data_IF_981988920775
#
_entry.id   IF_981988920775
#
_cell.length_a   1.000
_cell.length_b   1.000
_cell.length_c   1.000
_cell.angle_alpha   90.00
_cell.angle_beta   90.00
_cell.angle_gamma   90.00
#
_symmetry.space_group_name_H-M   'P 1'
#
loop_
_entity.id
_entity.type
_entity.pdbx_description
1 polymer ?
#
# COMPACT_ATOMS: atom_id res chain seq x y z
N UNK A 1 4.32 3.71 18.61
CA UNK A 1 3.49 2.22 17.87
C UNK A 1 1.90 2.21 17.65
N UNK A 2 1.13 2.05 16.88
CA UNK A 2 -0.08 1.97 16.80
C UNK A 2 -0.88 0.92 17.13
N UNK A 3 -1.45 0.55 18.33
CA UNK A 3 -2.38 -0.52 18.44
C UNK A 3 -3.88 0.09 18.76
N UNK A 4 -4.41 -0.88 18.43
CA UNK A 4 -6.16 -1.18 18.51
C UNK A 4 -6.75 -0.99 20.06
N UNK A 5 -7.57 -0.38 20.14
CA UNK A 5 -8.36 0.08 21.56
C UNK A 5 -9.96 -0.78 21.13
N UNK A 6 -9.88 -1.52 22.26
CA UNK A 6 -11.37 -2.48 22.14
C UNK A 6 -12.59 -2.41 20.78
N UNK A 7 -11.95 -3.63 19.96
CA UNK A 7 -13.21 -3.96 19.22
C UNK A 7 -13.64 -4.82 19.93
N UNK A 8 -15.30 -5.33 19.86
CA UNK A 8 -15.99 -6.17 20.35
C UNK A 8 -16.08 -7.21 19.35
N UNK A 9 -15.95 -8.69 19.26
CA UNK A 9 -15.35 -9.49 18.35
C UNK A 9 -16.67 -9.73 17.11
N UNK A 10 -17.92 -9.44 17.62
CA UNK A 10 -18.90 -9.51 17.00
C UNK A 10 -19.35 -9.31 15.33
N UNK A 11 -18.70 -10.17 14.16
CA UNK A 11 -18.98 -9.40 13.01
C UNK A 11 -19.00 -8.50 12.45
N UNK A 12 -17.59 -7.66 13.49
CA UNK A 12 -17.38 -6.25 12.37
C UNK A 12 -16.16 -6.49 11.09
N UNK A 13 -16.42 -6.46 9.50
CA UNK A 13 -15.36 -6.57 9.09
C UNK A 13 -15.26 -4.75 9.01
N UNK A 14 -14.03 -4.81 9.89
CA UNK A 14 -13.61 -2.85 9.92
C UNK A 14 -12.17 -2.94 9.07
N UNK A 15 -12.23 -2.02 8.24
CA UNK A 15 -11.10 -1.48 8.22
C UNK A 15 -10.44 0.01 8.57
N UNK A 16 -9.55 -0.05 9.00
CA UNK A 16 -9.01 1.36 9.35
C UNK A 16 -7.79 1.13 9.22
N UNK A 17 -7.98 2.64 8.34
CA UNK A 17 -6.52 3.13 7.78
C UNK A 17 -6.27 4.31 8.19
N UNK A 18 -4.86 4.66 8.81
CA UNK A 18 -4.15 6.10 9.13
C UNK A 18 -3.74 7.04 8.03
N UNK A 19 -4.34 7.80 7.90
CA UNK A 19 -3.87 8.60 7.25
C UNK A 19 -3.16 10.41 7.64
N UNK A 20 -1.90 10.25 7.37
CA UNK A 20 -1.12 11.37 7.96
C UNK A 20 -1.00 12.47 6.65
N UNK A 21 -0.98 14.17 7.17
CA UNK A 21 -1.24 15.20 6.24
C UNK A 21 -0.71 16.53 6.81
N UNK A 22 -0.71 17.47 5.78
CA UNK A 22 -0.24 18.71 6.13
C UNK A 22 -1.39 19.88 6.37
N UNK A 23 -2.29 19.38 5.48
CA UNK A 23 -3.51 20.44 5.78
C UNK A 23 -4.77 19.47 5.75
N UNK A 24 -5.76 20.19 6.97
CA UNK A 24 -7.35 19.69 6.17
C UNK A 24 -8.23 20.28 6.52
N UNK A 25 -9.72 20.19 5.93
CA UNK A 25 -10.26 21.09 6.19
C UNK A 25 -11.42 20.89 4.91
N UNK A 26 -12.68 20.45 4.84
CA UNK A 26 -13.84 20.61 3.91
C UNK A 26 -14.92 19.44 3.93
N UNK A 27 -16.07 19.55 3.87
CA UNK A 27 -17.55 19.06 3.48
C UNK A 27 -17.58 17.62 3.51
N UNK A 28 -18.06 16.77 4.27
CA UNK A 28 -18.30 15.51 4.11
C UNK A 28 -19.13 14.77 3.12
N UNK A 29 -19.37 15.70 2.22
CA UNK A 29 -20.64 14.97 1.13
C UNK A 29 -20.30 14.53 -0.29
N UNK A 30 -19.24 14.48 -0.74
CA UNK A 30 -17.81 14.00 -1.94
C UNK A 30 -16.98 14.55 -1.85
N UNK A 31 -16.14 15.14 -1.02
CA UNK A 31 -14.79 15.74 -0.76
C UNK A 31 -13.65 14.51 -0.28
N UNK A 32 -12.81 14.15 -0.90
CA UNK A 32 -11.43 13.43 -0.51
C UNK A 32 -11.55 13.57 0.86
N UNK A 33 -11.19 12.37 1.46
CA UNK A 33 -10.82 12.47 3.43
C UNK A 33 -10.09 13.68 3.34
N UNK A 34 -9.36 14.02 2.63
CA UNK A 34 -8.43 15.93 2.97
C UNK A 34 -8.00 16.51 1.66
N UNK A 35 -7.77 17.51 1.74
CA UNK A 35 -7.57 18.50 0.37
C UNK A 35 -6.10 18.57 0.33
N UNK A 36 -5.21 17.97 -0.83
CA UNK A 36 -3.77 18.31 -1.12
C UNK A 36 -2.98 16.62 -1.02
N UNK A 37 -2.16 17.02 -0.88
CA UNK A 37 -1.08 15.14 -0.54
C UNK A 37 -1.09 14.35 0.74
N UNK A 38 -1.51 13.01 0.72
CA UNK A 38 -1.90 11.96 2.08
C UNK A 38 -0.95 10.83 2.11
N UNK A 39 -0.49 10.34 3.35
CA UNK A 39 -0.13 8.89 2.84
C UNK A 39 -0.59 8.33 4.09
N UNK A 40 -0.53 6.91 3.45
CA UNK A 40 -1.50 6.09 4.73
C UNK A 40 0.34 5.81 5.01
N UNK A 41 -0.26 5.61 7.05
CA UNK A 41 1.05 5.11 7.61
C UNK A 41 1.00 4.15 8.54
N UNK A 42 -0.47 3.44 8.40
CA UNK A 42 -0.71 1.95 8.93
C UNK A 42 -2.49 1.94 8.74
N UNK A 43 -2.50 0.06 8.87
CA UNK A 43 -3.86 0.17 8.39
C UNK A 43 -4.18 -0.95 9.01
N UNK A 44 -5.21 -1.46 9.78
CA UNK A 44 -5.41 -2.52 10.11
C UNK A 44 -6.84 -3.11 9.31
N UNK A 45 -6.49 -4.53 9.23
CA UNK A 45 -8.42 -5.24 8.68
C UNK A 45 -8.20 -6.29 9.71
N UNK A 46 -9.63 -6.87 9.50
CA UNK A 46 -10.42 -8.05 10.67
C UNK A 46 -9.55 -8.94 10.61
N UNK A 47 -9.16 -9.63 10.82
CA UNK A 47 -8.26 -11.06 11.29
C UNK A 47 -7.02 -11.22 10.11
N UNK A 48 -6.82 -9.95 10.11
CA UNK A 48 -5.82 -9.83 9.32
C UNK A 48 -4.22 -9.94 10.56
N UNK A 49 -2.80 -10.82 9.72
CA UNK A 49 -1.72 -10.23 10.44
C UNK A 49 -1.44 -8.99 10.96
N UNK A 50 -1.48 -8.91 12.21
CA UNK A 50 -0.45 -7.53 12.95
C UNK A 50 0.72 -7.29 12.66
N UNK A 51 0.93 -5.83 12.03
CA UNK A 51 2.53 -6.21 12.12
C UNK A 51 2.74 -4.99 12.77
N UNK A 52 4.04 -5.33 13.51
CA UNK A 52 4.81 -4.69 14.28
C UNK A 52 6.01 -3.96 13.81
N UNK A 53 6.11 -2.44 13.93
CA UNK A 53 7.28 -1.81 13.49
C UNK A 53 8.39 -2.79 14.14
N UNK A 54 9.57 -2.75 13.23
CA UNK A 54 11.21 -3.30 13.83
C UNK A 54 11.40 -2.27 15.31
N UNK A 55 12.47 -2.67 15.96
CA UNK A 55 13.04 -2.15 17.25
C UNK A 55 13.34 -0.30 17.10
N UNK A 56 13.51 0.06 17.58
CA UNK A 56 14.26 1.76 17.26
C UNK A 56 13.96 2.55 16.00
N UNK A 57 12.78 2.14 16.08
CA UNK A 57 11.78 3.09 14.21
C UNK A 57 10.81 3.11 14.41
N UNK A 58 10.71 4.65 14.28
CA UNK A 58 9.15 6.03 14.03
C UNK A 58 9.06 6.31 13.13
N UNK A 59 7.68 6.61 13.24
CA UNK A 59 7.31 7.32 12.25
C UNK A 59 7.52 8.84 12.69
N UNK A 60 8.23 9.68 12.02
CA UNK A 60 8.46 11.38 12.33
C UNK A 60 6.45 12.05 12.03
N UNK A 61 6.43 12.53 12.61
CA UNK A 61 4.76 13.41 12.86
C UNK A 61 4.87 14.81 13.35
N UNK A 62 4.50 15.62 12.62
CA UNK A 62 4.43 17.21 13.58
C UNK A 62 5.49 18.05 12.48
N UNK A 63 6.32 19.12 13.35
CA UNK A 63 6.63 19.85 12.52
C UNK A 63 6.36 20.50 11.53
N UNK A 64 7.36 20.67 9.97
CA UNK A 64 7.31 21.01 8.60
C UNK A 64 6.68 19.61 7.84
N UNK A 65 6.95 18.54 8.55
CA UNK A 65 6.20 17.38 8.13
C UNK A 65 4.59 17.42 8.27
N UNK A 66 4.04 15.82 8.74
CA UNK A 66 2.53 16.03 9.08
C UNK A 66 1.68 16.75 10.14
N UNK A 67 0.59 17.21 10.15
CA UNK A 67 0.30 17.99 11.37
C UNK A 67 -1.50 17.68 11.57
N UNK A 68 -1.64 16.59 10.78
CA UNK A 68 -2.90 16.02 11.02
C UNK A 68 -2.70 14.39 10.90
N UNK A 69 -3.30 13.82 12.15
CA UNK A 69 -3.53 12.78 11.93
C UNK A 69 -5.22 12.30 11.52
N UNK A 70 -5.19 11.46 10.66
CA UNK A 70 -6.53 11.08 10.24
C UNK A 70 -7.41 9.85 10.25
N UNK A 71 -8.15 9.48 10.98
CA UNK A 71 -8.88 7.94 11.29
C UNK A 71 -9.75 7.67 10.13
N UNK A 72 -9.99 6.87 9.39
CA UNK A 72 -10.67 6.33 8.30
C UNK A 72 -11.27 4.82 8.97
N UNK A 73 -12.52 4.82 9.37
CA UNK A 73 -12.97 3.43 10.04
C UNK A 73 -13.95 3.04 8.54
N UNK A 74 -13.62 1.87 7.97
CA UNK A 74 -14.84 1.93 7.26
C UNK A 74 -15.78 0.24 8.30
N UNK A 75 -17.12 0.53 8.04
CA UNK A 75 -18.14 -0.36 8.39
C UNK A 75 -19.09 -1.14 7.40
N UNK A 76 -18.72 -2.42 6.97
CA UNK A 76 -19.25 -3.14 6.54
C UNK A 76 -20.99 -3.56 6.91
N UNK A 77 -20.79 -3.54 7.93
CA UNK A 77 -22.21 -3.60 8.41
C UNK A 77 -22.43 -2.31 9.66
N UNK A 78 -23.28 -1.25 9.38
CA UNK A 78 -23.74 -0.65 10.32
C UNK A 78 -25.45 -0.54 10.71
N UNK A 79 -26.05 -2.03 10.48
CA UNK A 79 -27.34 -2.47 11.34
C UNK A 79 -27.30 -2.40 12.53
N UNK A 80 -26.36 -2.37 13.37
CA UNK A 80 -26.71 -2.43 14.82
C UNK A 80 -26.43 -0.68 15.57
N UNK A 81 -25.88 0.04 14.85
CA UNK A 81 -26.54 1.74 14.43
C UNK A 81 -27.93 2.25 14.33
N UNK A 82 -28.39 1.25 13.80
CA UNK A 82 -30.01 1.74 13.04
C UNK A 82 -30.77 2.51 14.47
N UNK A 83 -30.27 1.55 15.84
CA UNK A 83 -31.36 2.30 16.83
C UNK A 83 -29.83 3.18 17.47
N UNK A 84 -30.38 4.42 17.83
CA UNK A 84 -30.09 5.98 18.51
C UNK A 84 -29.17 5.66 19.52
N UNK A 85 -29.48 4.17 20.34
CA UNK A 85 -28.58 3.97 21.71
C UNK A 85 -27.11 3.91 21.69
N UNK A 86 -26.76 3.04 20.41
CA UNK A 86 -25.52 2.62 20.08
C UNK A 86 -24.69 3.46 19.51
N UNK A 87 -23.09 3.95 20.60
CA UNK A 87 -21.85 4.60 20.01
C UNK A 87 -21.01 3.62 19.60
N UNK A 88 -20.16 3.91 18.67
CA UNK A 88 -18.61 3.10 18.59
C UNK A 88 -17.49 4.74 18.73
N UNK A 89 -16.66 3.53 19.75
CA UNK A 89 -15.45 4.96 19.54
C UNK A 89 -13.98 3.59 19.05
N UNK A 90 -14.21 3.09 18.17
CA UNK A 90 -13.14 2.49 16.94
C UNK A 90 -12.12 3.63 17.50
N UNK A 91 -10.71 2.92 17.53
CA UNK A 91 -9.98 4.03 16.94
C UNK A 91 -8.32 3.21 17.01
N UNK A 92 -7.19 4.31 17.46
CA UNK A 92 -5.75 3.43 17.58
C UNK A 92 -5.53 4.06 18.79
N UNK A 93 -4.85 3.66 19.23
CA UNK A 93 -3.47 3.73 20.25
C UNK A 93 -2.11 4.30 19.59
N UNK A 94 -1.73 5.06 20.30
CA UNK A 94 -0.39 5.52 19.29
C UNK A 94 0.17 6.04 21.07
N UNK A 95 1.48 4.82 20.24
CA UNK A 95 2.33 5.39 21.37
C UNK A 95 3.93 6.60 20.73
N UNK A 96 3.51 7.47 21.32
CA UNK A 96 4.67 8.38 20.74
C UNK A 96 5.66 9.20 21.60
N UNK A 97 6.84 9.63 21.21
CA UNK A 97 7.77 10.62 22.05
C UNK A 97 8.23 11.70 21.10
N UNK A 98 9.18 12.27 21.70
CA UNK A 98 9.90 13.32 21.39
C UNK A 98 11.03 12.94 20.78
N UNK A 99 11.74 12.34 21.50
CA UNK A 99 13.45 11.45 21.21
C UNK A 99 13.14 11.22 19.87
N UNK A 100 14.00 11.24 19.10
CA UNK A 100 14.05 10.44 17.81
C UNK A 100 14.34 9.14 17.89
N UNK A 101 14.35 8.29 17.36
CA UNK A 101 14.41 6.96 17.00
C UNK A 101 15.48 6.81 15.44
N UNK A 102 16.63 5.71 16.36
CA UNK A 102 17.65 5.52 14.94
C UNK A 102 17.28 5.46 13.72
N UNK A 103 15.75 4.92 13.28
CA UNK A 103 15.35 4.29 12.09
C UNK A 103 14.01 5.25 12.01
N UNK A 104 14.23 5.88 10.64
CA UNK A 104 12.24 6.78 10.83
C UNK A 104 11.82 5.43 9.28
N UNK A 105 10.83 6.02 9.73
CA UNK A 105 9.40 5.22 8.31
C UNK A 105 9.12 5.61 7.95
N UNK A 106 9.27 5.54 6.50
CA UNK A 106 8.34 5.97 5.28
C UNK A 106 7.60 4.80 4.74
N UNK A 107 6.74 5.95 3.30
CA UNK A 107 5.60 4.93 2.80
C UNK A 107 6.04 5.82 1.32
N UNK A 108 6.60 4.23 0.56
CA UNK A 108 6.55 4.63 -0.88
C UNK A 108 5.55 4.43 -1.81
N UNK A 109 4.72 4.88 -2.27
CA UNK A 109 3.42 4.67 -2.94
C UNK A 109 4.20 4.42 -4.61
N UNK A 110 3.65 3.49 -5.40
CA UNK A 110 3.87 2.49 -6.72
C UNK A 110 1.86 3.12 -7.14
N UNK A 111 1.77 3.97 -8.03
CA UNK A 111 0.22 4.22 -8.76
C UNK A 111 0.47 4.17 -9.79
N UNK A 112 -0.63 3.52 -10.75
CA UNK A 112 -0.69 3.68 -11.81
C UNK A 112 -2.50 4.21 -12.82
N UNK A 113 -2.45 4.99 -13.62
CA UNK A 113 -3.28 5.30 -14.15
C UNK A 113 -3.73 4.02 -15.45
N UNK A 114 -4.56 4.18 -16.46
CA UNK A 114 -4.73 2.39 -17.03
C UNK A 114 -6.29 2.55 -17.43
N UNK A 115 -6.51 1.52 -18.40
CA UNK A 115 -7.45 1.01 -18.30
C UNK A 115 -7.58 -0.12 -18.84
N UNK A 116 -8.85 -0.94 -18.32
CA UNK A 116 -8.88 -2.79 -18.51
C UNK A 116 -10.05 -2.94 -19.29
N UNK A 117 -9.35 -3.63 -20.15
CA UNK A 117 -9.75 -4.08 -21.64
C UNK A 117 -11.62 -5.00 -20.89
N UNK A 118 -12.86 -4.91 -21.76
CA UNK A 118 -13.54 -5.36 -21.09
C UNK A 118 -13.63 -7.09 -21.59
N UNK A 119 -14.35 -8.07 -21.39
CA UNK A 119 -14.21 -9.71 -21.17
C UNK A 119 -12.64 -10.16 -21.21
N UNK A 120 -11.81 -9.93 -20.19
CA UNK A 120 -10.53 -10.12 -20.43
C UNK A 120 -9.44 -9.67 -18.87
N UNK A 121 -8.18 -10.30 -19.02
CA UNK A 121 -7.11 -10.11 -18.48
C UNK A 121 -6.33 -9.17 -18.74
N UNK A 122 -5.69 -8.01 -17.78
CA UNK A 122 -5.08 -6.72 -18.55
C UNK A 122 -4.14 -6.55 -16.97
N UNK A 123 -2.82 -6.65 -17.70
CA UNK A 123 -1.31 -6.64 -16.32
C UNK A 123 -1.21 -4.88 -16.90
N UNK A 124 -1.00 -3.72 -16.17
CA UNK A 124 -0.70 -2.89 -15.71
C UNK A 124 0.10 -2.57 -15.22
N UNK A 125 1.17 -1.86 -15.57
CA UNK A 125 2.95 -1.78 -14.74
C UNK A 125 3.37 -0.39 -14.70
N UNK A 126 4.02 0.02 -13.43
CA UNK A 126 4.51 1.25 -13.21
C UNK A 126 6.10 1.10 -12.92
N UNK A 127 6.82 1.47 -13.40
CA UNK A 127 8.54 1.22 -12.82
C UNK A 127 9.19 2.70 -13.21
N UNK A 128 10.04 2.81 -11.84
CA UNK A 128 10.83 4.20 -11.79
C UNK A 128 12.30 3.75 -11.31
N UNK A 129 12.88 4.49 -11.88
CA UNK A 129 14.58 4.65 -10.84
C UNK A 129 14.35 5.56 -10.07
N UNK A 130 14.73 5.12 -8.79
CA UNK A 130 15.45 5.68 -7.64
C UNK A 130 16.01 7.17 -7.87
N UNK A 131 15.83 7.65 -7.56
CA UNK A 131 16.59 9.31 -7.84
C UNK A 131 17.00 9.55 -6.18
N UNK A 132 16.49 9.54 -5.15
CA UNK A 132 17.03 9.56 -3.87
C UNK A 132 18.64 9.41 -3.73
N UNK A 133 18.95 10.10 -2.37
CA UNK A 133 20.30 9.29 -1.79
C UNK A 133 20.59 8.73 -0.84
N UNK A 134 19.53 8.15 -0.05
CA UNK A 134 19.30 7.15 1.15
C UNK A 134 19.57 5.80 0.53
N UNK A 135 20.10 4.88 1.05
CA UNK A 135 19.59 3.44 0.70
C UNK A 135 17.87 3.38 1.52
N UNK A 136 17.00 2.73 1.06
CA UNK A 136 15.41 2.68 1.51
C UNK A 136 15.96 0.82 1.77
N UNK A 137 15.15 0.86 3.13
CA UNK A 137 15.03 -1.00 3.82
C UNK A 137 13.22 -1.05 3.63
N UNK A 138 12.88 -2.13 2.47
CA UNK A 138 12.02 -2.28 2.73
C UNK A 138 11.63 -3.27 3.92
N UNK A 139 10.49 -2.59 4.77
CA UNK A 139 9.86 -3.78 5.60
C UNK A 139 8.37 -4.04 5.27
N UNK A 140 7.80 -3.69 5.45
CA UNK A 140 6.33 -4.00 5.24
C UNK A 140 5.32 -3.53 3.47
N UNK A 141 4.97 -4.13 3.23
CA UNK A 141 3.83 -3.80 1.92
C UNK A 141 2.35 -4.08 2.27
N UNK A 142 1.26 -2.90 1.22
CA UNK A 142 0.07 -3.09 0.96
C UNK A 142 0.01 -2.72 0.00
N UNK A 143 -1.33 -3.90 -0.32
CA UNK A 143 -1.77 -3.39 -2.03
C UNK A 143 -3.20 -3.41 -1.80
N UNK A 144 -3.76 -2.40 -3.37
CA UNK A 144 -5.44 -2.15 -2.73
C UNK A 144 -5.53 -2.16 -4.05
N UNK A 145 -6.74 -2.49 -4.57
CA UNK A 145 -7.31 -2.79 -6.09
C UNK A 145 -8.67 -2.98 -5.43
N UNK A 146 -9.71 -2.21 -6.28
CA UNK A 146 -11.20 -2.48 -6.34
C UNK A 146 -11.56 -4.18 -6.62
N UNK A 147 -12.61 -4.15 -7.84
CA UNK A 147 -13.17 -5.70 -7.42
C UNK A 147 -12.38 -6.79 -8.71
N UNK A 148 -11.75 -5.49 -9.41
CA UNK A 148 -11.15 -6.59 -10.90
C UNK A 148 -9.99 -6.99 -10.35
N UNK A 149 -8.96 -6.74 -9.34
CA UNK A 149 -7.55 -6.63 -9.13
C UNK A 149 -7.50 -8.36 -8.57
N UNK A 150 -6.90 -8.65 -9.31
CA UNK A 150 -6.32 -10.58 -9.01
C UNK A 150 -5.37 -10.19 -7.98
N UNK A 151 -4.07 -9.89 -8.55
CA UNK A 151 -2.79 -9.66 -7.72
C UNK A 151 -1.99 -8.58 -8.03
N UNK A 152 -1.64 -8.33 -7.09
CA UNK A 152 -0.77 -6.21 -6.90
C UNK A 152 0.37 -7.38 -6.63
N UNK A 153 1.76 -6.91 -7.73
CA UNK A 153 3.42 -7.60 -7.15
C UNK A 153 4.09 -5.53 -7.31
N UNK A 154 5.51 -6.42 -6.39
CA UNK A 154 6.45 -5.31 -6.44
C UNK A 154 7.60 -5.98 -6.35
N UNK A 155 8.69 -5.36 -7.56
CA UNK A 155 10.36 -5.61 -7.26
C UNK A 155 10.97 -4.59 -7.85
N UNK A 156 12.24 -4.94 -6.95
CA UNK A 156 13.19 -4.32 -6.64
C UNK A 156 13.93 -5.15 -8.23
N UNK A 157 15.00 -4.11 -9.10
CA UNK A 157 15.96 -4.42 -10.22
C UNK A 157 17.03 -3.67 -9.27
N UNK A 158 18.34 -4.68 -9.52
CA UNK A 158 19.23 -4.24 -8.52
C UNK A 158 20.74 -5.20 -9.21
N UNK A 159 21.65 -4.31 -10.35
CA UNK A 159 22.69 -5.07 -10.51
C UNK A 159 22.35 -6.02 -11.74
N UNK A 160 21.25 -5.99 -12.24
CA UNK A 160 20.63 -7.34 -12.82
C UNK A 160 20.19 -8.22 -12.31
N UNK A 161 19.46 -8.06 -11.94
CA UNK A 161 19.19 -9.05 -10.73
C UNK A 161 17.76 -8.35 -10.27
N UNK A 162 16.59 -9.48 -10.66
CA UNK A 162 15.22 -9.42 -9.70
C UNK A 162 14.91 -9.92 -8.76
N UNK A 163 14.52 -9.00 -7.55
CA UNK A 163 14.00 -9.35 -6.16
C UNK A 163 12.51 -8.75 -5.99
N UNK A 164 11.37 -10.11 -5.91
CA UNK A 164 10.38 -9.66 -5.23
C UNK A 164 10.54 -8.79 -3.79
N UNK A 165 10.13 -7.85 -3.95
CA UNK A 165 9.75 -6.79 -2.46
C UNK A 165 8.10 -7.65 -1.67
N UNK A 166 7.33 -7.55 -2.67
CA UNK A 166 5.67 -8.20 -2.47
C UNK A 166 5.08 -8.59 -3.24
N UNK A 167 4.17 -9.81 -2.98
CA UNK A 167 2.88 -10.08 -3.85
C UNK A 167 1.85 -10.17 -2.58
N UNK A 168 1.08 -9.67 -3.39
CA UNK A 168 -0.84 -10.28 -2.51
C UNK A 168 -1.71 -9.95 -3.59
N UNK A 169 -2.85 -10.43 -3.40
CA UNK A 169 -4.35 -10.88 -3.78
C UNK A 169 -4.89 -9.36 -3.22
N UNK A 170 -5.19 -8.41 -3.34
CA UNK A 170 -6.06 -6.83 -3.48
C UNK A 170 -7.02 -7.41 -2.52
N UNK A 171 -7.89 -8.48 -3.14
CA UNK A 171 -8.88 -9.00 -2.73
C UNK A 171 -9.25 -9.39 -1.35
N UNK A 172 -7.43 -9.90 -0.95
CA UNK A 172 -7.66 -10.36 0.62
C UNK A 172 -7.57 -9.27 1.31
N UNK A 173 -7.18 -8.90 2.79
CA UNK A 173 -7.14 -8.49 3.91
C UNK A 173 -6.07 -7.29 3.90
N UNK A 174 -6.51 -5.98 3.29
CA UNK A 174 -5.78 -4.85 2.79
C UNK A 174 -5.44 -4.17 3.38
N UNK A 175 -3.81 -4.92 4.52
CA UNK A 175 -2.90 -4.50 6.09
C UNK A 175 -2.01 -4.23 5.21
N UNK A 176 -0.63 -4.24 5.97
CA UNK A 176 0.36 -4.35 5.80
C UNK A 176 0.75 -5.56 6.57
N UNK A 177 1.56 -5.97 5.18
CA UNK A 177 2.01 -7.38 5.80
C UNK A 177 3.95 -7.26 5.69
N UNK A 178 4.72 -8.20 6.39
CA UNK A 178 5.91 -7.78 6.23
C UNK A 178 7.05 -8.40 5.03
N UNK A 179 7.79 -7.37 4.82
CA UNK A 179 8.61 -7.93 3.16
C UNK A 179 9.11 -9.24 3.79
N UNK A 180 9.39 -10.44 2.99
CA UNK A 180 9.74 -11.50 3.18
C UNK A 180 11.57 -11.52 3.20
N UNK A 181 11.45 -10.76 2.30
CA UNK A 181 13.24 -10.85 2.19
C UNK A 181 13.90 -8.99 3.32
N UNK A 182 14.26 -9.50 4.51
CA UNK A 182 14.86 -8.71 5.26
C UNK A 182 15.81 -7.93 4.96
N UNK A 183 16.66 -8.34 3.95
CA UNK A 183 18.33 -7.94 3.41
C UNK A 183 17.78 -6.86 2.35
N UNK A 184 16.58 -6.85 1.46
CA UNK A 184 16.43 -5.93 0.35
C UNK A 184 17.21 -4.48 1.13
N UNK A 185 17.86 -4.08 -0.22
CA UNK A 185 18.45 -2.44 0.20
C UNK A 185 18.43 -2.05 -1.55
N UNK A 186 17.58 -1.06 -1.41
CA UNK A 186 16.85 -0.12 -2.51
C UNK A 186 17.87 1.14 -2.73
N UNK A 187 18.70 0.87 -3.89
CA UNK A 187 20.02 2.15 -3.82
C UNK A 187 19.51 3.05 -4.55
N UNK A 188 20.67 4.40 -4.69
CA UNK A 188 20.07 5.21 -5.75
C UNK A 188 20.54 4.58 -7.32
N UNK A 189 19.51 4.78 -8.09
CA UNK A 189 19.88 4.36 -9.41
C UNK A 189 19.33 3.39 -9.61
N UNK A 190 18.72 2.05 -8.19
CA UNK A 190 18.15 1.03 -8.99
C UNK A 190 16.56 1.26 -9.60
N UNK A 191 16.08 0.39 -9.90
CA UNK A 191 14.89 0.72 -10.57
C UNK A 191 13.61 -0.42 -9.68
N UNK A 192 12.72 0.11 -9.90
CA UNK A 192 11.48 -0.46 -8.68
C UNK A 192 10.37 -0.45 -9.63
N UNK A 193 9.72 -1.55 -9.98
CA UNK A 193 8.18 -1.99 -10.14
C UNK A 193 7.39 -2.36 -9.92
N UNK A 194 5.79 -1.65 -10.14
CA UNK A 194 4.74 -2.48 -9.65
C UNK A 194 4.10 -3.04 -10.57
N UNK A 195 3.68 -4.36 -10.58
CA UNK A 195 2.19 -5.10 -11.24
C UNK A 195 1.03 -4.88 -10.90
N UNK A 196 0.23 -5.06 -11.53
CA UNK A 196 -1.22 -5.31 -10.91
C UNK A 196 -1.93 -6.01 -12.28
N UNK A 197 -2.31 -7.26 -11.94
CA UNK A 197 -3.13 -8.08 -12.86
C UNK A 197 -4.64 -8.05 -12.84
N UNK A 198 -5.15 -8.17 -13.76
CA UNK A 198 -6.57 -7.42 -13.54
C UNK A 198 -7.55 -8.59 -14.04
N UNK A 199 -9.16 -8.89 -13.95
CA UNK A 199 -9.71 -9.43 -14.69
C UNK A 199 -10.94 -8.50 -14.58
N UNK A 200 -11.41 -8.16 -16.29
CA UNK A 200 -13.04 -7.93 -16.07
C UNK A 200 -13.70 -8.91 -17.07
N UNK A 201 -15.02 -8.76 -15.96
CA UNK A 201 -15.97 -9.74 -16.72
C UNK A 201 -16.96 -8.83 -17.02
N UNK A 202 -16.87 -7.55 -17.06
CA UNK A 202 -17.74 -6.57 -17.96
C UNK A 202 -17.56 -6.52 -19.29
N UNK A 203 -18.46 -5.42 -19.74
CA UNK A 203 -18.88 -5.82 -21.13
C UNK A 203 -18.43 -4.15 -21.41
N UNK A 204 -17.72 -3.32 -20.55
CA UNK A 204 -17.28 -2.15 -20.52
C UNK A 204 -15.61 -1.91 -19.77
N UNK A 205 -15.00 -1.23 -20.65
CA UNK A 205 -13.80 -0.58 -20.13
C UNK A 205 -13.86 -0.11 -18.84
N UNK A 206 -13.37 -0.40 -18.01
CA UNK A 206 -12.97 0.08 -16.39
C UNK A 206 -11.92 0.96 -16.55
N UNK A 207 -11.73 2.20 -15.83
CA UNK A 207 -10.74 2.73 -16.34
C UNK A 207 -10.61 3.29 -14.35
N UNK A 208 -9.14 4.02 -14.39
CA UNK A 208 -8.43 4.21 -13.20
C UNK A 208 -9.55 5.47 -11.79
N UNK A 209 -9.59 5.14 -11.53
CA UNK A 209 -9.98 6.47 -10.61
C UNK A 209 -11.09 5.83 -8.86
N UNK A 210 -11.79 6.94 -8.12
CA UNK A 210 -11.76 6.87 -6.79
C UNK A 210 -13.13 5.77 -6.28
N UNK A 211 -14.00 5.84 -7.59
CA UNK A 211 -15.33 5.22 -6.99
C UNK A 211 -15.34 3.71 -7.29
N UNK A 212 -16.34 3.30 -6.61
CA UNK A 212 -16.69 1.47 -6.70
C UNK A 212 -16.57 1.05 -8.00
N UNK A 213 -16.78 2.25 -9.10
CA UNK A 213 -17.22 1.49 -10.40
C UNK A 213 -15.93 1.83 -11.40
N UNK A 214 -14.96 2.24 -10.80
CA UNK A 214 -13.51 2.17 -11.32
C UNK A 214 -12.67 1.30 -10.58
N UNK A 215 -11.37 1.24 -11.29
CA UNK A 215 -10.35 1.13 -10.89
C UNK A 215 -9.12 1.43 -9.93
N UNK A 216 -8.14 0.63 -9.07
CA UNK A 216 -7.12 1.30 -8.84
C UNK A 216 -6.12 0.24 -8.60
N UNK A 217 -4.36 1.20 -9.15
CA UNK A 217 -3.55 0.02 -9.04
C UNK A 217 -2.67 0.60 -8.24
N UNK A 218 -2.46 0.04 -6.98
CA UNK A 218 -1.47 0.57 -5.83
C UNK A 218 -0.82 -0.39 -5.24
N UNK A 219 0.37 0.15 -4.49
CA UNK A 219 0.84 -0.58 -4.19
C UNK A 219 1.92 0.24 -3.08
N UNK A 220 1.60 0.02 -1.74
CA UNK A 220 2.29 0.89 -0.52
C UNK A 220 3.15 0.26 -0.46
N UNK A 221 4.83 0.47 -0.47
CA UNK A 221 6.00 0.16 0.41
C UNK A 221 6.13 0.79 1.33
N UNK A 222 6.40 0.25 2.91
CA UNK A 222 7.00 0.48 3.92
C UNK A 222 8.42 0.80 3.84
N UNK A 223 8.66 1.40 3.72
CA UNK A 223 10.42 1.81 3.80
C UNK A 223 10.86 2.27 5.34
N UNK A 224 12.06 1.37 5.70
CA UNK A 224 13.17 2.64 6.91
C UNK A 224 14.21 3.44 5.88
N UNK A 225 15.00 4.31 6.78
CA UNK A 225 16.00 5.22 7.02
C UNK A 225 16.62 5.20 7.79
N UNK A 226 17.88 5.28 7.68
CA UNK A 226 18.70 5.61 9.14
C UNK A 226 18.64 6.98 9.73
N UNK A 227 18.65 7.55 10.61
CA UNK A 227 18.05 8.72 11.20
C UNK A 227 19.05 10.58 10.52
N UNK A 228 20.49 9.84 10.15
CA UNK A 228 21.15 10.73 9.34
C UNK A 228 20.54 10.63 7.72
N UNK A 229 19.51 10.25 7.32
CA UNK A 229 19.08 10.55 6.21
C UNK A 229 17.27 10.20 6.08
N UNK A 230 17.09 11.66 7.48
CA UNK A 230 15.56 11.73 7.84
C UNK A 230 15.08 13.02 6.21
N UNK A 231 16.06 13.74 5.41
CA UNK A 231 16.01 14.31 4.34
C UNK A 231 15.04 13.36 3.39
N UNK A 232 15.16 12.53 3.82
CA UNK A 232 14.50 11.16 2.43
C UNK A 232 13.36 11.31 2.60
N UNK A 233 12.82 11.57 4.14
CA UNK A 233 11.05 11.62 4.20
C UNK A 233 10.58 12.69 3.67
N UNK A 234 11.48 13.72 2.93
CA UNK A 234 10.91 14.83 2.50
C UNK A 234 10.60 15.27 1.01
N UNK A 235 11.67 14.41 0.33
CA UNK A 235 12.06 14.19 -0.89
C UNK A 235 10.91 14.27 -1.42
N UNK A 236 9.98 14.80 -1.79
CA UNK A 236 8.88 14.75 -2.91
C UNK A 236 8.94 13.91 -3.76
N UNK A 237 10.07 13.86 -5.19
CA UNK A 237 10.22 13.27 -5.85
C UNK A 237 10.24 11.39 -5.64
N UNK A 238 10.90 11.51 -4.22
CA UNK A 238 11.11 9.84 -4.13
C UNK A 238 10.42 9.31 -2.87
N UNK A 239 9.24 9.86 -2.78
CA UNK A 239 7.92 9.29 -2.49
C UNK A 239 6.88 8.20 -2.86
N UNK A 240 7.04 8.42 -4.17
CA UNK A 240 6.16 7.78 -5.36
C UNK A 240 6.64 7.55 -6.82
N UNK A 241 5.81 6.58 -6.95
CA UNK A 241 6.22 6.23 -8.44
C UNK A 241 5.17 5.96 -9.11
N UNK A 242 5.20 7.13 -10.11
CA UNK A 242 3.37 7.09 -10.75
C UNK A 242 3.76 6.40 -12.53
N UNK A 243 3.02 6.15 -13.19
CA UNK A 243 2.93 6.20 -15.04
C UNK A 243 1.22 6.51 -15.18
N UNK A 244 0.86 6.89 -16.30
CA UNK A 244 0.10 7.09 -17.11
C UNK A 244 -0.70 5.76 -17.80
N UNK A 245 -0.18 4.50 -17.22
CA UNK A 245 -0.83 3.46 -17.83
C UNK A 245 0.28 2.97 -18.97
N UNK A 246 1.42 3.55 -19.03
CA UNK A 246 2.43 3.16 -19.70
C UNK A 246 3.68 3.24 -18.87
N UNK A 247 4.46 1.82 -19.22
CA UNK A 247 5.95 2.20 -18.03
C UNK A 247 6.98 2.91 -18.79
N UNK A 248 7.82 3.68 -17.86
CA UNK A 248 8.05 4.93 -18.20
C UNK A 248 10.07 4.69 -17.98
N UNK A 249 10.06 3.22 -17.87
CA UNK A 249 11.38 2.59 -18.09
C UNK A 249 11.28 1.37 -18.84
N UNK A 250 12.09 1.14 -19.99
CA UNK A 250 12.61 0.28 -20.84
C UNK A 250 12.92 -0.96 -19.93
N UNK A 251 12.26 -1.95 -19.36
CA UNK A 251 12.32 -3.47 -18.77
C UNK A 251 12.95 -4.02 -19.61
N UNK A 252 13.18 -4.22 -20.63
CA UNK A 252 13.50 -5.55 -21.33
C UNK A 252 15.41 -5.58 -21.25
N UNK A 253 15.37 -4.40 -20.65
CA UNK A 253 17.21 -4.91 -20.23
C UNK A 253 16.95 -5.04 -18.97
N UNK A 254 16.15 -5.94 -18.41
CA UNK A 254 16.29 -6.19 -16.89
C UNK A 254 15.80 -7.73 -16.68
N UNK A 255 15.25 -7.98 -17.46
CA UNK A 255 14.56 -9.61 -17.86
C UNK A 255 15.33 -10.56 -18.77
N UNK A 256 15.82 -11.27 -18.08
CA UNK A 256 16.42 -12.31 -19.14
C UNK A 256 15.42 -13.46 -18.95
N UNK A 257 14.50 -13.65 -20.27
CA UNK A 257 13.53 -14.32 -20.76
C UNK A 257 13.40 -16.25 -20.02
N UNK A 258 14.68 -16.04 -19.24
CA UNK A 258 15.09 -17.79 -18.93
C UNK A 258 14.47 -18.01 -17.50
N UNK A 259 13.87 -16.91 -16.91
CA UNK A 259 13.71 -17.03 -15.48
C UNK A 259 12.26 -17.01 -14.80
N UNK A 260 11.06 -17.33 -16.20
CA UNK A 260 9.81 -17.15 -15.75
C UNK A 260 9.13 -18.20 -15.84
N UNK A 261 10.09 -19.51 -16.16
CA UNK A 261 9.47 -21.18 -16.23
C UNK A 261 9.67 -21.85 -15.07
N UNK A 262 10.29 -21.63 -13.86
CA UNK A 262 10.78 -22.15 -12.70
C UNK A 262 9.84 -22.30 -11.40
N UNK A 263 8.67 -21.18 -11.62
CA UNK A 263 7.99 -21.23 -9.97
C UNK A 263 6.31 -21.50 -10.35
N UNK A 264 5.61 -21.98 -11.24
CA UNK A 264 4.44 -22.46 -11.61
C UNK A 264 4.40 -24.35 -11.41
N UNK A 265 4.63 -24.60 -10.04
CA UNK A 265 4.29 -25.89 -9.49
C UNK A 265 2.96 -25.95 -9.09
N UNK A 266 2.10 -26.13 -10.29
CA UNK A 266 1.01 -27.03 -10.15
C UNK A 266 0.69 -27.12 -8.54
N UNK A 267 -0.16 -27.09 -7.68
CA UNK A 267 -0.52 -27.19 -6.70
C UNK A 267 -1.60 -27.47 -6.72
N UNK A 268 -2.26 -28.54 -7.23
CA UNK A 268 -3.97 -28.75 -7.76
C UNK A 268 -4.73 -29.02 -6.21
N UNK A 269 -5.34 -28.05 -5.86
CA UNK A 269 -6.49 -28.10 -4.37
C UNK A 269 -7.79 -28.57 -4.77
N UNK A 270 -8.02 -29.70 -4.63
CA UNK A 270 -9.53 -30.30 -4.97
C UNK A 270 -10.76 -30.76 -4.18
N UNK A 271 -10.51 -29.22 -3.49
CA UNK A 271 -11.55 -29.42 -2.31
C UNK A 271 -12.33 -27.68 -2.39
N UNK A 272 -13.30 -27.94 -3.63
CA UNK A 272 -14.50 -27.08 -3.51
C UNK A 272 -15.22 -27.59 -4.65
N UNK A 273 -16.10 -28.83 -4.17
CA UNK A 273 -17.37 -29.09 -4.33
C UNK A 273 -17.92 -28.82 -2.92
N UNK A 274 -19.16 -28.33 -2.41
CA UNK A 274 -20.13 -28.18 -1.76
C UNK A 274 -20.74 -26.53 -1.20
#
# INVERSE_FOLDING_TARGET
>A
VAKKRNLPQSKFCRVISFISRRNCGGDPSSDPVCKGTFTIIFSWAMNAPSFTMPPDTSFPIGGDGYKYLVLQVHYKDASAFQNAQKKDTSGWELSMQTTPTKHLAGVYLFVTDGQIAPNGDTTIEVACRYTGSAILHPIAFRVHAHSHGVVNEAFLFHNGQRYLIGSKSPQQKQTFYPVENKTLAIHPDDVMMARCNMTNHENRVIYMGNTRNDEMCNFYMMYVVDFADEDQLHDRYNQQCFSDGKSNVDLSSFVDESQDESDMDDEYDPYWEF
#
